data_IF_290739240010
#
_entry.id   IF_290739240010
#
_cell.length_a   1.000
_cell.length_b   1.000
_cell.length_c   1.000
_cell.angle_alpha   90.00
_cell.angle_beta   90.00
_cell.angle_gamma   90.00
#
_symmetry.space_group_name_H-M   'P 1'
#
loop_
_entity.id
_entity.type
_entity.pdbx_description
1 polymer ?
#
# COMPACT_ATOMS: atom_id res chain seq x y z
N UNK A 1 8.82 -25.55 -18.62
CA UNK A 1 8.66 -24.13 -18.89
C UNK A 1 8.95 -23.15 -17.87
N UNK A 2 9.23 -23.70 -16.58
CA UNK A 2 9.68 -22.76 -15.39
C UNK A 2 10.92 -22.40 -15.78
N UNK A 3 12.06 -23.86 -15.92
CA UNK A 3 13.32 -22.71 -15.91
C UNK A 3 14.00 -22.02 -17.30
N UNK A 4 12.94 -21.87 -18.30
CA UNK A 4 13.77 -21.22 -19.57
C UNK A 4 13.24 -19.81 -18.98
N UNK A 5 11.36 -19.65 -18.35
CA UNK A 5 11.04 -17.88 -18.06
C UNK A 5 12.31 -17.44 -16.86
N UNK A 6 12.41 -18.56 -16.22
CA UNK A 6 13.70 -17.94 -14.95
C UNK A 6 14.94 -17.60 -15.39
N UNK A 7 15.83 -18.28 -16.33
CA UNK A 7 16.66 -17.53 -17.21
C UNK A 7 16.27 -16.58 -18.00
N UNK A 8 15.85 -16.43 -18.80
CA UNK A 8 15.07 -15.26 -19.32
C UNK A 8 15.04 -13.78 -18.43
N UNK A 9 14.50 -13.86 -17.17
CA UNK A 9 14.24 -13.43 -16.29
C UNK A 9 15.55 -12.54 -15.58
N UNK A 10 16.58 -13.58 -15.35
CA UNK A 10 18.08 -13.68 -14.89
C UNK A 10 18.59 -12.66 -15.94
N UNK A 11 18.22 -13.19 -17.13
CA UNK A 11 19.18 -12.24 -18.12
C UNK A 11 18.59 -11.13 -18.23
N UNK A 12 17.95 -10.62 -18.22
CA UNK A 12 16.93 -9.23 -18.20
C UNK A 12 17.51 -8.44 -17.10
N UNK A 13 17.44 -9.19 -16.02
CA UNK A 13 18.12 -8.14 -14.42
C UNK A 13 19.52 -7.95 -15.10
N UNK A 14 20.19 -9.09 -15.38
CA UNK A 14 21.50 -8.37 -15.73
C UNK A 14 22.13 -7.35 -16.52
N UNK A 15 20.91 -7.39 -17.41
CA UNK A 15 21.54 -6.33 -18.35
C UNK A 15 21.25 -4.86 -17.90
N UNK A 16 20.16 -4.86 -16.80
CA UNK A 16 19.93 -2.96 -15.94
C UNK A 16 20.51 -3.06 -14.50
N UNK A 17 21.03 -4.07 -14.29
CA UNK A 17 21.45 -4.37 -12.96
C UNK A 17 23.02 -3.57 -12.74
N UNK A 18 23.25 -2.45 -11.50
CA UNK A 18 24.43 -1.85 -11.41
C UNK A 18 25.08 -2.19 -10.61
N UNK A 19 24.31 -3.25 -9.64
CA UNK A 19 25.70 -4.12 -9.01
C UNK A 19 24.69 -5.54 -8.21
N UNK A 20 25.77 -6.42 -8.42
CA UNK A 20 25.28 -7.89 -7.65
C UNK A 20 25.55 -7.65 -5.77
N UNK A 21 24.38 -7.48 -5.48
CA UNK A 21 24.98 -7.86 -3.41
C UNK A 21 24.71 -9.16 -3.39
N UNK A 22 26.17 -9.90 -3.19
CA UNK A 22 25.78 -11.20 -2.76
C UNK A 22 25.37 -11.17 -0.87
N UNK A 23 24.73 -11.90 -0.53
CA UNK A 23 24.05 -11.78 0.63
C UNK A 23 23.48 -10.96 1.20
N UNK A 24 22.73 -10.30 0.54
CA UNK A 24 21.55 -8.80 0.80
C UNK A 24 20.88 -9.75 2.17
N UNK A 25 20.36 -10.51 2.16
CA UNK A 25 19.60 -11.09 3.32
C UNK A 25 20.28 -11.32 4.59
N UNK A 26 21.78 -12.13 4.55
CA UNK A 26 22.73 -11.35 5.87
C UNK A 26 22.88 -10.16 6.16
N UNK A 27 23.18 -8.82 5.27
CA UNK A 27 23.29 -7.83 5.39
C UNK A 27 21.79 -7.46 6.13
N UNK A 28 20.88 -7.49 5.61
CA UNK A 28 19.57 -7.05 6.44
C UNK A 28 19.15 -7.81 7.88
N UNK A 29 19.59 -9.00 7.58
CA UNK A 29 19.46 -9.43 9.38
C UNK A 29 20.60 -8.87 10.31
N UNK A 30 22.19 -8.52 9.35
CA UNK A 30 22.42 -7.36 10.83
C UNK A 30 22.18 -6.63 10.64
N UNK A 31 21.18 -5.79 10.05
CA UNK A 31 20.79 -4.40 10.49
C UNK A 31 19.30 -4.72 11.39
N UNK A 32 18.62 -5.76 10.87
CA UNK A 32 17.24 -5.68 12.27
C UNK A 32 17.39 -7.21 12.43
N UNK A 33 18.04 -7.47 13.34
CA UNK A 33 17.82 -8.98 14.15
C UNK A 33 16.56 -9.50 14.30
N UNK A 34 16.11 -10.92 13.86
CA UNK A 34 15.09 -11.22 14.10
C UNK A 34 13.54 -10.99 15.05
N UNK A 35 14.26 -10.50 16.28
CA UNK A 35 13.44 -10.71 17.49
C UNK A 35 12.71 -9.39 17.31
N UNK A 36 13.81 -8.43 16.40
CA UNK A 36 13.17 -6.74 15.99
C UNK A 36 12.21 -6.82 15.23
N UNK A 37 12.90 -7.32 14.69
CA UNK A 37 11.48 -7.47 13.36
C UNK A 37 10.14 -8.45 13.66
N UNK A 38 10.15 -9.40 14.85
CA UNK A 38 8.96 -9.47 14.51
C UNK A 38 8.19 -8.83 15.47
N UNK A 39 8.85 -7.95 16.43
CA UNK A 39 8.13 -6.93 16.90
C UNK A 39 7.68 -6.05 16.20
N UNK A 40 8.69 -5.63 15.13
CA UNK A 40 8.09 -4.50 14.13
C UNK A 40 6.51 -4.96 13.12
N UNK A 41 6.44 -5.84 13.00
CA UNK A 41 5.17 -6.79 12.18
C UNK A 41 4.16 -6.40 12.75
N UNK A 42 4.49 -6.75 14.37
CA UNK A 42 3.39 -6.89 15.60
C UNK A 42 2.48 -5.37 15.43
N UNK A 43 4.06 -4.18 15.57
CA UNK A 43 3.48 -2.84 15.19
C UNK A 43 3.18 -2.37 13.65
N UNK A 44 3.29 -3.19 12.71
CA UNK A 44 2.68 -2.40 11.55
C UNK A 44 1.13 -3.09 11.77
N UNK A 45 1.05 -4.07 12.50
CA UNK A 45 -0.41 -4.83 12.10
C UNK A 45 -1.35 -3.73 13.17
N UNK A 46 -0.84 -3.36 14.25
CA UNK A 46 -1.38 -2.39 14.96
C UNK A 46 -1.43 -1.22 14.98
N UNK A 47 -0.65 -0.69 14.63
CA UNK A 47 -0.77 0.88 13.88
C UNK A 47 -1.34 1.20 12.49
N UNK A 48 -0.54 0.63 11.70
CA UNK A 48 -0.72 0.92 9.88
C UNK A 48 -1.31 0.24 9.55
N UNK A 49 -1.48 -1.51 9.59
CA UNK A 49 -2.97 -1.62 9.08
C UNK A 49 -3.75 -1.83 9.12
N UNK A 50 -4.35 -0.99 10.02
CA UNK A 50 -5.78 -0.40 9.62
C UNK A 50 -6.32 0.31 8.92
N UNK A 51 -5.25 1.22 8.90
CA UNK A 51 -5.61 2.86 7.32
C UNK A 51 -4.80 1.99 6.34
N UNK A 52 -3.83 1.26 6.30
CA UNK A 52 -2.90 0.72 4.91
C UNK A 52 -2.79 -0.48 5.00
N UNK A 53 -3.53 -1.75 4.85
CA UNK A 53 -4.09 -3.01 4.66
C UNK A 53 -3.19 -3.80 3.43
N UNK A 54 -2.00 -3.15 2.86
CA UNK A 54 -1.11 -3.68 1.78
C UNK A 54 -0.42 -4.63 2.27
N UNK A 55 -0.11 -5.63 3.43
CA UNK A 55 0.16 -6.64 3.79
C UNK A 55 -0.81 -7.86 3.88
N UNK A 56 -0.67 -9.28 3.64
CA UNK A 56 -1.10 -10.33 4.46
C UNK A 56 -0.93 -11.16 5.41
N UNK A 57 -1.84 -10.87 6.27
CA UNK A 57 -2.42 -11.55 7.92
C UNK A 57 -1.62 -12.78 7.91
N UNK A 58 -2.52 -13.61 7.15
CA UNK A 58 -2.36 -14.79 6.73
C UNK A 58 -0.78 -15.82 6.41
N UNK A 59 0.25 -14.78 5.41
CA UNK A 59 1.01 -14.97 4.70
C UNK A 59 2.50 -14.90 6.00
N UNK A 60 2.13 -13.98 7.47
CA UNK A 60 2.68 -13.77 8.13
C UNK A 60 2.66 -14.87 9.44
N UNK A 61 1.68 -15.46 9.25
CA UNK A 61 1.09 -16.91 10.12
C UNK A 61 0.67 -15.79 11.40
N UNK A 62 -0.24 -14.96 11.33
CA UNK A 62 -1.08 -14.06 12.23
C UNK A 62 -2.11 -14.48 12.20
N UNK A 63 -2.44 -14.99 13.76
CA UNK A 63 -4.03 -15.67 13.81
C UNK A 63 -4.70 -14.78 15.14
N UNK A 64 -5.85 -15.28 15.32
CA UNK A 64 -6.62 -14.54 16.07
C UNK A 64 -5.72 -14.70 17.52
N UNK A 65 -5.25 -15.77 17.60
CA UNK A 65 -4.73 -15.95 19.23
C UNK A 65 -3.07 -16.03 18.50
N UNK A 66 -2.36 -15.67 18.07
CA UNK A 66 -1.01 -15.52 17.37
C UNK A 66 -1.10 -13.64 17.02
N UNK A 67 -0.12 -13.10 17.67
CA UNK A 67 0.30 -11.75 17.37
C UNK A 67 1.12 -11.10 16.98
N UNK A 68 2.69 -12.16 16.99
CA UNK A 68 3.81 -12.56 16.89
C UNK A 68 4.04 -12.96 15.27
N UNK A 69 4.80 -12.66 14.25
CA UNK A 69 4.29 -13.05 12.83
C UNK A 69 5.93 -14.68 13.66
N UNK A 70 5.47 -15.68 12.42
CA UNK A 70 6.38 -16.83 12.37
C UNK A 70 7.89 -16.57 11.93
N UNK A 71 9.03 -17.18 12.74
CA UNK A 71 10.43 -16.74 11.88
C UNK A 71 10.30 -17.76 10.67
N UNK A 72 9.78 -18.70 10.20
CA UNK A 72 9.43 -19.64 8.66
C UNK A 72 9.17 -18.16 7.94
N UNK A 73 7.62 -17.67 8.69
CA UNK A 73 6.75 -16.66 7.43
C UNK A 73 7.99 -15.67 6.89
N UNK A 74 9.01 -15.31 8.35
CA UNK A 74 10.00 -13.60 8.33
C UNK A 74 11.30 -14.05 6.98
N UNK A 75 11.40 -15.60 7.30
CA UNK A 75 12.62 -16.28 6.32
C UNK A 75 12.48 -16.22 5.10
N UNK A 76 10.93 -16.85 4.26
CA UNK A 76 10.52 -16.75 3.07
C UNK A 76 9.92 -15.83 2.63
N UNK A 77 9.54 -14.39 3.60
CA UNK A 77 9.27 -12.92 2.94
C UNK A 77 10.54 -12.21 2.27
N UNK A 78 10.26 -11.58 1.28
CA UNK A 78 11.22 -11.20 0.55
C UNK A 78 11.93 -9.80 1.14
N UNK A 79 13.22 -9.65 1.08
CA UNK A 79 14.44 -8.63 1.48
C UNK A 79 13.43 -7.14 1.37
N UNK A 80 13.03 -6.77 0.43
CA UNK A 80 12.75 -4.99 0.41
C UNK A 80 10.76 -5.05 0.91
N UNK A 81 10.53 -6.08 1.07
CA UNK A 81 8.85 -6.15 2.02
C UNK A 81 9.26 -5.93 3.30
N UNK A 82 10.52 -6.42 3.67
CA UNK A 82 10.22 -6.79 5.24
C UNK A 82 10.85 -5.77 5.08
N UNK A 83 12.06 -4.69 4.64
CA UNK A 83 12.69 -3.74 5.06
C UNK A 83 11.46 -2.05 5.25
N UNK A 84 11.30 -2.48 3.88
CA UNK A 84 9.31 -1.18 3.72
C UNK A 84 8.61 -1.30 5.20
N UNK A 85 8.05 -2.21 5.49
CA UNK A 85 7.70 -3.01 6.88
C UNK A 85 8.23 -2.35 7.94
N UNK A 86 9.80 -2.76 7.84
CA UNK A 86 10.39 -2.29 9.27
C UNK A 86 10.45 -1.03 9.99
N UNK A 87 11.24 -0.39 7.89
CA UNK A 87 11.24 1.43 7.98
C UNK A 87 10.12 2.01 8.30
N UNK A 88 8.75 1.59 7.56
CA UNK A 88 7.29 2.59 7.97
C UNK A 88 6.92 2.45 9.58
N UNK A 89 7.21 1.21 10.29
CA UNK A 89 6.89 0.90 11.51
C UNK A 89 7.99 1.33 12.44
N UNK A 90 8.82 1.96 12.03
CA UNK A 90 10.15 2.27 12.89
C UNK A 90 9.66 3.90 14.20
N UNK A 91 8.68 4.44 13.66
CA UNK A 91 7.88 5.36 14.08
C UNK A 91 7.20 5.18 15.44
N UNK A 92 6.85 4.16 15.45
CA UNK A 92 5.93 3.66 16.30
C UNK A 92 6.98 2.53 17.22
N UNK A 93 8.34 2.33 17.14
CA UNK A 93 8.83 1.15 17.85
C UNK A 93 9.00 1.17 19.91
N UNK A 94 8.57 2.94 19.88
CA UNK A 94 8.40 3.45 21.13
C UNK A 94 7.50 2.87 22.03
N UNK A 95 6.04 2.49 21.30
CA UNK A 95 5.47 1.35 21.79
C UNK A 95 5.27 0.16 22.36
N UNK A 96 6.61 -0.51 21.61
CA UNK A 96 7.04 -1.50 22.41
C UNK A 96 8.14 -1.33 23.18
N UNK A 97 8.10 -1.94 24.48
CA UNK A 97 9.24 -2.11 25.77
C UNK A 97 10.77 -2.20 25.27
N UNK A 98 11.07 -3.52 24.24
CA UNK A 98 12.20 -4.10 23.92
C UNK A 98 12.94 -3.23 23.10
N UNK A 99 12.01 -2.46 21.64
CA UNK A 99 12.03 -1.80 20.88
C UNK A 99 12.55 -0.30 21.25
N UNK A 100 11.95 0.57 22.42
CA UNK A 100 11.94 1.57 23.06
C UNK A 100 13.56 1.65 23.60
N UNK A 101 13.72 0.91 24.17
CA UNK A 101 14.71 0.43 25.18
C UNK A 101 16.36 0.66 24.36
N UNK A 102 16.14 -0.25 23.39
CA UNK A 102 17.12 -0.64 21.54
C UNK A 102 17.00 0.47 21.39
N UNK A 103 16.20 1.48 20.91
CA UNK A 103 16.24 2.89 19.98
C UNK A 103 16.81 3.90 21.26
N UNK A 104 17.11 3.90 22.67
CA UNK A 104 18.07 4.25 23.27
C UNK A 104 19.36 4.56 23.56
N UNK A 105 19.39 3.18 22.56
CA UNK A 105 21.17 2.86 22.37
C UNK A 105 22.05 2.72 21.37
N UNK A 106 20.86 2.74 20.29
CA UNK A 106 21.21 2.75 18.87
C UNK A 106 20.11 3.40 17.96
N UNK A 107 20.53 4.39 16.84
CA UNK A 107 19.93 4.66 16.01
C UNK A 107 18.83 3.63 14.83
N UNK A 108 17.79 3.50 15.03
CA UNK A 108 17.37 2.56 13.50
C UNK A 108 18.17 2.36 12.67
N UNK A 109 18.17 2.02 11.65
CA UNK A 109 19.11 2.08 10.44
C UNK A 109 17.79 2.32 9.44
N UNK A 110 16.59 3.07 9.65
CA UNK A 110 15.77 3.54 9.15
C UNK A 110 15.97 3.91 7.38
N UNK A 111 16.81 4.95 7.45
CA UNK A 111 17.72 5.53 5.69
C UNK A 111 17.86 4.41 5.00
N UNK A 112 19.21 3.89 5.43
CA UNK A 112 19.72 2.24 4.68
C UNK A 112 18.60 1.40 4.70
N UNK A 113 17.68 1.22 5.82
CA UNK A 113 16.20 0.29 4.96
C UNK A 113 15.19 0.77 4.07
N UNK A 114 15.08 2.03 3.67
CA UNK A 114 14.28 3.08 2.97
C UNK A 114 15.07 2.57 1.21
N UNK A 115 16.78 3.16 1.82
CA UNK A 115 17.95 2.69 0.64
C UNK A 115 18.06 1.52 0.01
N UNK A 116 17.62 0.52 0.63
CA UNK A 116 17.46 -0.96 0.71
C UNK A 116 16.08 -1.11 -0.19
N UNK A 117 15.23 -0.62 0.32
CA UNK A 117 13.93 -0.93 -0.12
C UNK A 117 14.16 -0.26 -1.77
N UNK A 118 14.18 0.41 -2.13
CA UNK A 118 14.21 0.95 -3.72
C UNK A 118 15.29 0.75 -4.87
N UNK A 119 16.76 0.27 -3.90
CA UNK A 119 17.18 -0.54 -4.66
C UNK A 119 16.94 -1.89 -5.27
N UNK A 120 16.49 -2.52 -4.08
CA UNK A 120 15.57 -3.96 -4.49
C UNK A 120 14.48 -3.88 -5.68
N UNK A 121 13.38 -2.79 -5.45
CA UNK A 121 12.44 -2.43 -5.98
C UNK A 121 13.08 -2.57 -7.68
N UNK A 122 14.24 -1.44 -7.85
CA UNK A 122 14.01 -1.35 -9.13
C UNK A 122 14.96 -2.49 -9.52
N UNK A 123 15.46 -3.42 -9.41
CA UNK A 123 16.09 -4.61 -9.36
C UNK A 123 14.90 -5.72 -9.68
N UNK A 124 13.85 -5.41 -8.89
CA UNK A 124 12.86 -6.91 -9.17
C UNK A 124 11.72 -6.34 -10.52
N UNK A 125 11.77 -4.99 -11.04
CA UNK A 125 11.23 -5.02 -12.09
C UNK A 125 10.52 -5.50 -12.96
N UNK A 126 11.90 -6.40 -13.53
CA UNK A 126 12.05 -7.42 -14.74
C UNK A 126 11.43 -8.56 -14.29
N UNK A 127 11.16 -8.92 -13.27
CA UNK A 127 10.33 -10.02 -12.55
C UNK A 127 9.23 -9.62 -11.65
N UNK A 128 8.33 -8.84 -12.11
CA UNK A 128 7.13 -8.44 -11.10
C UNK A 128 6.40 -9.10 -10.03
N UNK A 129 6.44 -9.16 -9.02
CA UNK A 129 5.72 -9.53 -8.08
C UNK A 129 4.91 -8.83 -6.89
N UNK A 130 3.69 -9.44 -5.97
CA UNK A 130 3.09 -8.98 -5.27
C UNK A 130 3.80 -8.05 -4.23
N UNK A 131 5.29 -8.92 -4.14
CA UNK A 131 6.04 -7.95 -2.63
C UNK A 131 6.82 -7.12 -3.09
N UNK A 132 7.15 -6.93 -4.39
CA UNK A 132 7.91 -5.58 -5.42
C UNK A 132 6.88 -4.57 -5.52
N UNK A 133 5.46 -4.64 -5.54
CA UNK A 133 4.32 -3.22 -5.80
C UNK A 133 4.06 -3.29 -3.94
N UNK A 134 3.78 -4.32 -2.74
CA UNK A 134 3.47 -3.70 -1.48
C UNK A 134 4.99 -2.91 -0.89
N UNK A 135 5.97 -2.69 -1.76
CA UNK A 135 7.01 -2.60 -0.91
C UNK A 135 7.04 -0.94 -2.09
N UNK A 136 7.07 -0.61 -2.85
CA UNK A 136 7.06 0.41 -3.15
C UNK A 136 5.55 0.98 -2.51
N UNK A 137 4.45 0.60 -2.91
CA UNK A 137 3.44 1.47 -2.05
C UNK A 137 3.98 1.31 -1.06
N UNK A 138 3.78 0.88 0.23
CA UNK A 138 5.31 1.47 1.66
C UNK A 138 6.40 2.43 1.52
N UNK A 139 7.17 2.56 0.19
CA UNK A 139 7.67 3.09 0.38
C UNK A 139 7.18 5.05 -0.09
N UNK A 140 6.07 4.48 -1.22
CA UNK A 140 5.84 6.31 -1.14
C UNK A 140 5.10 6.60 -0.19
N UNK A 141 4.59 5.98 0.86
CA UNK A 141 4.24 6.55 2.26
C UNK A 141 5.65 6.67 2.89
N UNK A 142 6.96 6.70 2.82
CA UNK A 142 7.84 6.99 3.72
C UNK A 142 8.27 8.33 4.20
N UNK A 143 8.72 8.96 5.30
CA UNK A 143 8.93 10.02 5.66
C UNK A 143 9.67 10.48 4.98
N UNK A 144 9.44 11.94 4.60
CA UNK A 144 10.35 12.98 3.89
C UNK A 144 10.77 13.56 4.83
N UNK A 145 12.34 13.23 4.79
CA UNK A 145 13.33 13.77 5.91
C UNK A 145 13.24 15.85 5.52
N UNK A 146 13.87 16.16 6.39
CA UNK A 146 13.52 18.10 6.38
C UNK A 146 14.15 18.56 5.27
N UNK A 147 15.44 17.74 4.89
CA UNK A 147 16.06 18.48 3.58
C UNK A 147 15.17 17.88 2.31
N UNK A 148 13.79 17.40 2.33
CA UNK A 148 13.52 17.05 0.93
C UNK A 148 11.77 17.70 1.53
N UNK A 149 12.06 18.00 2.84
CA UNK A 149 10.37 18.64 2.77
C UNK A 149 10.73 19.94 2.44
N UNK A 150 11.47 20.53 1.84
CA UNK A 150 11.39 21.96 0.99
C UNK A 150 10.91 21.74 -0.14
N UNK A 151 11.06 20.38 -0.75
CA UNK A 151 10.56 20.41 -2.37
C UNK A 151 9.20 19.25 -1.76
N UNK A 152 7.67 20.26 -2.24
CA UNK A 152 6.69 19.90 -1.96
C UNK A 152 6.16 18.26 -3.35
N UNK A 153 6.98 18.61 -4.16
CA UNK A 153 7.00 17.18 -4.76
C UNK A 153 8.07 16.78 -5.74
N UNK A 154 8.83 15.67 -5.33
CA UNK A 154 9.91 14.92 -6.01
C UNK A 154 9.71 14.49 -6.90
N UNK A 155 9.73 15.04 -8.33
CA UNK A 155 9.30 14.44 -9.89
C UNK A 155 9.78 12.18 -10.08
N UNK A 156 10.71 12.02 -9.31
CA UNK A 156 10.47 10.75 -8.56
C UNK A 156 9.89 10.23 -7.99
N UNK A 157 8.99 10.84 -6.83
CA UNK A 157 7.87 10.12 -6.49
C UNK A 157 6.89 9.89 -7.81
N UNK A 158 6.11 10.80 -8.11
CA UNK A 158 5.03 10.48 -9.52
C UNK A 158 5.80 9.34 -10.66
N UNK A 159 7.06 9.45 -10.80
CA UNK A 159 7.61 8.06 -11.82
C UNK A 159 7.73 7.02 -11.02
N UNK A 160 7.54 6.84 -9.81
CA UNK A 160 7.66 5.95 -9.27
C UNK A 160 6.03 5.49 -9.02
N UNK A 161 5.58 5.95 -8.62
CA UNK A 161 4.21 5.64 -9.01
C UNK A 161 3.70 5.49 -10.51
N UNK A 162 4.00 5.79 -11.64
CA UNK A 162 3.77 5.37 -12.67
C UNK A 162 4.97 4.10 -13.17
N UNK A 163 5.79 3.70 -12.38
CA UNK A 163 6.48 2.31 -12.59
C UNK A 163 5.63 1.26 -11.55
N UNK A 164 4.44 2.08 -10.35
CA UNK A 164 4.11 1.01 -9.53
C UNK A 164 2.70 0.20 -10.21
N UNK A 165 2.17 1.83 -11.32
CA UNK A 165 0.67 1.33 -12.42
C UNK A 165 1.20 0.68 -13.23
N UNK A 166 2.61 0.36 -13.83
CA UNK A 166 3.46 -0.61 -14.48
C UNK A 166 3.12 -2.47 -14.39
N UNK A 167 3.84 -2.18 -12.99
CA UNK A 167 4.04 -3.18 -12.19
C UNK A 167 2.74 -3.80 -11.63
N UNK A 168 1.84 -3.28 -11.39
CA UNK A 168 0.29 -3.67 -11.01
C UNK A 168 -0.30 -4.49 -12.47
N UNK A 169 -0.06 -3.25 -13.48
CA UNK A 169 -1.14 -4.07 -14.76
C UNK A 169 -0.21 -5.32 -15.40
N UNK A 170 1.12 -5.58 -15.64
CA UNK A 170 2.02 -6.50 -15.77
C UNK A 170 1.37 -7.49 -14.71
N UNK A 171 0.98 -7.51 -13.51
CA UNK A 171 0.27 -8.60 -12.61
C UNK A 171 -0.83 -8.66 -12.73
N UNK A 172 -1.57 -8.29 -13.94
CA UNK A 172 -3.22 -7.95 -13.91
C UNK A 172 -4.14 -7.55 -12.34
N UNK A 173 -3.75 -6.70 -11.79
CA UNK A 173 -4.45 -6.25 -10.90
C UNK A 173 -5.41 -5.15 -11.37
N UNK A 174 -5.79 -4.93 -12.33
CA UNK A 174 -6.73 -4.06 -12.81
C UNK A 174 -7.99 -4.94 -13.22
N UNK A 175 -7.71 -6.38 -12.68
CA UNK A 175 -8.61 -7.17 -13.28
C UNK A 175 -9.58 -7.53 -11.99
N UNK A 176 -11.04 -8.02 -12.41
CA UNK A 176 -11.55 -8.46 -10.81
C UNK A 176 -10.91 -10.05 -10.74
N UNK A 177 -10.63 -10.41 -9.76
CA UNK A 177 -9.72 -11.41 -9.29
C UNK A 177 -10.91 -12.13 -8.69
N UNK A 178 -12.34 -11.92 -8.39
CA UNK A 178 -13.02 -12.82 -7.49
C UNK A 178 -13.08 -14.35 -8.03
N UNK A 179 -13.77 -14.72 -9.16
CA UNK A 179 -13.72 -15.52 -10.51
C UNK A 179 -12.78 -16.20 -10.77
N UNK A 180 -11.65 -15.68 -10.77
CA UNK A 180 -10.14 -16.62 -11.19
C UNK A 180 -9.92 -17.68 -9.89
N UNK A 181 -9.23 -18.69 -10.52
CA UNK A 181 -8.64 -20.03 -10.02
C UNK A 181 -8.18 -19.42 -8.33
N UNK A 182 -7.50 -18.26 -8.54
CA UNK A 182 -6.49 -17.68 -6.86
C UNK A 182 -6.96 -18.55 -5.30
N UNK A 183 -6.33 -18.54 -4.69
CA UNK A 183 -6.50 -18.92 -3.14
C UNK A 183 -7.23 -17.56 -2.88
N UNK A 184 -8.32 -17.61 -1.51
CA UNK A 184 -9.08 -16.27 -1.05
C UNK A 184 -7.84 -15.44 -0.53
N UNK A 185 -7.08 -15.90 -0.11
CA UNK A 185 -6.00 -14.61 0.85
C UNK A 185 -5.32 -13.52 0.09
N UNK A 186 -4.99 -14.45 -1.59
CA UNK A 186 -4.27 -13.73 -2.60
C UNK A 186 -5.38 -13.31 -3.12
N UNK A 187 -6.14 -12.92 -3.67
CA UNK A 187 -7.09 -12.51 -4.20
C UNK A 187 -7.97 -10.79 -3.39
N UNK A 188 -8.12 -11.41 -2.16
CA UNK A 188 -8.43 -10.42 -0.72
C UNK A 188 -7.20 -9.03 -1.10
N UNK A 189 -5.79 -9.55 -1.31
CA UNK A 189 -4.87 -9.16 -1.36
C UNK A 189 -4.58 -8.11 -2.87
N UNK A 190 -4.79 -9.16 -3.61
CA UNK A 190 -4.50 -7.80 -5.18
C UNK A 190 -5.90 -6.92 -5.33
N UNK A 191 -6.62 -7.23 -4.94
CA UNK A 191 -8.05 -6.40 -4.44
C UNK A 191 -7.63 -4.62 -3.49
N UNK A 192 -6.87 -5.06 -2.32
CA UNK A 192 -6.30 -3.98 -1.39
C UNK A 192 -5.22 -3.27 -2.52
N UNK A 193 -4.64 -4.19 -2.88
CA UNK A 193 -3.63 -3.47 -3.31
C UNK A 193 -3.66 -2.66 -4.75
N UNK A 194 -4.68 -3.05 -5.67
CA UNK A 194 -5.11 -2.40 -6.72
C UNK A 194 -5.68 -0.99 -5.89
N UNK A 195 -7.09 -1.18 -4.83
CA UNK A 195 -7.42 0.08 -4.52
C UNK A 195 -6.05 1.27 -3.78
N UNK A 196 -5.38 0.49 -3.25
CA UNK A 196 -4.03 1.47 -2.55
C UNK A 196 -3.65 1.96 -3.64
N UNK A 197 -2.94 1.29 -4.91
CA UNK A 197 -2.42 2.11 -6.12
C UNK A 197 -3.25 3.14 -6.63
N UNK A 198 -4.62 2.40 -6.71
CA UNK A 198 -5.58 3.27 -7.40
C UNK A 198 -5.66 4.71 -6.78
N UNK A 199 -5.60 4.74 -5.22
CA UNK A 199 -6.21 5.93 -4.44
C UNK A 199 -4.58 6.44 -4.38
N UNK A 200 -3.87 6.50 -4.11
CA UNK A 200 -2.28 6.83 -4.86
C UNK A 200 -2.52 7.44 -5.89
N UNK A 201 -2.56 6.93 -6.86
CA UNK A 201 -2.69 7.48 -8.32
C UNK A 201 -3.70 8.87 -8.24
N UNK A 202 -5.12 9.05 -7.87
CA UNK A 202 -5.99 10.02 -7.62
C UNK A 202 -5.44 10.96 -6.67
N UNK A 203 -4.96 10.93 -5.61
CA UNK A 203 -5.17 11.85 -4.45
C UNK A 203 -3.76 12.47 -4.96
N UNK A 204 -2.46 11.93 -5.68
CA UNK A 204 -1.35 12.26 -5.96
C UNK A 204 -1.64 13.16 -7.45
N UNK A 205 -2.26 12.87 -8.16
CA UNK A 205 -3.04 13.66 -9.36
C UNK A 205 -3.70 15.01 -9.13
N UNK A 206 -4.56 14.79 -8.36
CA UNK A 206 -5.52 15.62 -8.00
C UNK A 206 -4.35 16.79 -7.12
N UNK A 207 -3.85 16.61 -6.25
CA UNK A 207 -3.02 17.48 -5.58
C UNK A 207 -1.87 17.94 -6.10
N UNK A 208 -0.83 17.47 -6.78
CA UNK A 208 -0.03 17.94 -7.68
C UNK A 208 -0.47 18.52 -9.34
N UNK A 209 -1.81 18.36 -9.84
CA UNK A 209 -2.62 19.02 -11.24
C UNK A 209 -1.57 18.19 -11.91
N UNK A 210 -1.45 16.73 -11.89
CA UNK A 210 -0.65 16.12 -12.55
C UNK A 210 -2.22 15.43 -13.60
N UNK A 211 -1.66 14.73 -15.05
CA UNK A 211 -2.88 13.53 -15.23
C UNK A 211 -2.44 12.26 -14.60
N UNK A 212 -3.47 11.74 -14.40
CA UNK A 212 -3.57 10.54 -13.35
C UNK A 212 -2.95 9.22 -14.48
N UNK A 213 -2.52 8.19 -13.94
CA UNK A 213 -1.82 7.16 -14.75
C UNK A 213 -3.45 6.14 -15.52
N UNK A 214 -4.32 5.83 -14.17
CA UNK A 214 -5.53 4.62 -14.37
C UNK A 214 -6.41 5.21 -14.94
N UNK A 215 -6.79 5.15 -16.12
CA UNK A 215 -7.96 5.53 -16.83
C UNK A 215 -9.34 4.92 -16.03
N UNK A 216 -10.28 5.26 -16.27
CA UNK A 216 -11.68 5.16 -15.23
C UNK A 216 -12.18 3.92 -16.52
N UNK A 217 -11.87 3.50 -17.53
CA UNK A 217 -12.68 2.48 -18.42
C UNK A 217 -11.67 1.30 -18.84
N UNK A 218 -10.29 1.33 -17.91
CA UNK A 218 -9.02 0.36 -18.04
C UNK A 218 -9.10 -0.98 -17.37
N UNK A 219 -10.42 -1.00 -16.13
CA UNK A 219 -10.17 -1.87 -15.60
C UNK A 219 -11.66 -2.18 -14.39
N UNK A 220 -11.78 -3.23 -14.08
CA UNK A 220 -12.93 -3.74 -13.57
C UNK A 220 -13.30 -4.22 -12.16
N UNK A 221 -12.26 -4.09 -11.18
CA UNK A 221 -12.43 -4.27 -9.79
C UNK A 221 -13.20 -3.60 -9.01
N UNK A 222 -14.46 -4.63 -8.41
CA UNK A 222 -15.43 -4.26 -8.03
C UNK A 222 -14.69 -3.15 -6.26
N UNK A 223 -15.78 -2.48 -6.10
CA UNK A 223 -15.30 -1.62 -4.61
C UNK A 223 -14.92 -3.06 -3.22
N UNK A 224 -14.19 -2.25 -2.79
CA UNK A 224 -14.24 -3.49 -1.30
C UNK A 224 -14.75 -3.69 -0.46
N UNK A 225 -15.56 -4.65 0.15
CA UNK A 225 -16.32 -5.33 1.11
C UNK A 225 -15.61 -5.64 2.48
N UNK A 226 -16.38 -6.02 3.72
CA UNK A 226 -15.64 -6.56 4.76
C UNK A 226 -15.02 -7.79 4.20
N UNK A 227 -15.02 -7.99 3.25
CA UNK A 227 -14.68 -9.49 3.04
C UNK A 227 -13.31 -9.88 2.43
N UNK A 228 -13.14 -8.43 2.03
CA UNK A 228 -11.42 -8.18 1.48
C UNK A 228 -10.64 -8.01 3.01
N UNK A 229 -11.09 -8.14 3.83
CA UNK A 229 -10.11 -7.75 5.19
C UNK A 229 -10.24 -9.14 6.17
N UNK A 230 -10.93 -10.49 5.81
CA UNK A 230 -10.76 -10.99 6.47
C UNK A 230 -9.66 -12.18 6.56
N UNK A 231 -9.47 -12.21 7.60
CA UNK A 231 -8.32 -13.42 8.34
C UNK A 231 -8.31 -14.89 8.33
N UNK A 232 -7.72 -15.92 7.40
CA UNK A 232 -8.05 -16.83 7.40
C UNK A 232 -8.19 -17.32 8.48
N UNK A 233 -9.06 -17.97 9.30
CA UNK A 233 -8.66 -19.19 10.48
C UNK A 233 -9.41 -19.95 10.63
N UNK A 234 -8.64 -21.00 11.32
CA UNK A 234 -8.65 -22.52 11.11
C UNK A 234 -10.28 -22.69 11.60
N UNK A 235 -11.29 -23.67 10.98
CA UNK A 235 -12.38 -23.60 11.84
C UNK A 235 -12.64 -23.75 13.03
N UNK A 236 -11.76 -24.50 13.79
CA UNK A 236 -11.52 -24.48 15.47
C UNK A 236 -12.04 -22.97 16.44
N UNK A 237 -10.92 -22.12 15.51
CA UNK A 237 -11.02 -20.98 15.99
C UNK A 237 -11.83 -20.08 15.75
N UNK A 238 -12.91 -20.23 14.78
CA UNK A 238 -14.14 -19.47 14.47
C UNK A 238 -15.16 -19.76 15.47
N UNK A 239 -15.08 -21.16 15.76
CA UNK A 239 -16.16 -21.55 16.92
C UNK A 239 -16.12 -21.64 18.17
N UNK A 240 -14.97 -20.47 18.56
CA UNK A 240 -14.29 -20.41 19.69
C UNK A 240 -14.20 -18.66 19.76
N UNK A 241 -14.25 -18.26 18.88
CA UNK A 241 -14.37 -16.82 18.80
C UNK A 241 -15.15 -15.90 18.87
N UNK A 242 -15.70 -15.64 20.17
CA UNK A 242 -17.16 -14.52 20.63
C UNK A 242 -16.69 -13.39 19.87
N UNK A 243 -15.64 -12.88 19.56
CA UNK A 243 -15.07 -11.88 19.34
C UNK A 243 -15.61 -10.42 18.35
N UNK A 244 -15.96 -9.81 18.46
CA UNK A 244 -17.03 -8.88 17.23
C UNK A 244 -15.46 -7.71 16.94
N UNK A 245 -13.82 -8.29 16.96
CA UNK A 245 -12.47 -7.52 16.82
C UNK A 245 -12.26 -7.62 15.41
N UNK A 246 -13.16 -8.55 14.66
CA UNK A 246 -12.77 -8.35 13.07
C UNK A 246 -13.61 -7.82 12.13
N UNK A 247 -14.38 -6.89 12.94
CA UNK A 247 -15.73 -6.42 12.44
C UNK A 247 -14.86 -4.83 11.62
N UNK A 248 -14.24 -4.15 12.06
CA UNK A 248 -13.07 -2.91 12.08
C UNK A 248 -12.10 -2.78 11.44
N UNK A 249 -12.06 -3.88 11.13
CA UNK A 249 -10.97 -3.82 9.45
C UNK A 249 -10.56 -3.28 8.79
N UNK A 250 -9.75 -2.32 8.93
CA UNK A 250 -9.73 -1.86 6.73
C UNK A 250 -11.10 -1.07 6.63
N UNK A 251 -11.94 -0.27 7.57
CA UNK A 251 -13.00 0.30 7.58
C UNK A 251 -12.52 1.87 7.07
N UNK A 252 -11.43 2.15 7.83
CA UNK A 252 -10.98 3.39 7.00
C UNK A 252 -10.60 3.42 5.40
N UNK A 253 -9.93 2.47 5.79
CA UNK A 253 -9.27 2.25 4.23
C UNK A 253 -10.52 2.19 3.20
N UNK A 254 -11.40 1.51 3.37
CA UNK A 254 -12.68 1.41 2.37
C UNK A 254 -13.35 2.37 2.02
N UNK A 255 -13.57 3.17 2.91
CA UNK A 255 -14.17 4.85 2.70
C UNK A 255 -13.38 5.75 2.27
N UNK A 256 -11.61 5.64 2.56
CA UNK A 256 -10.99 6.73 1.47
C UNK A 256 -10.70 5.82 0.36
N UNK A 257 -10.89 4.75 0.21
CA UNK A 257 -10.79 4.15 -1.40
C UNK A 257 -12.11 4.62 -1.99
N UNK A 258 -13.10 4.43 -1.43
CA UNK A 258 -14.58 4.98 -2.03
C UNK A 258 -14.57 6.69 -2.25
N UNK A 259 -14.06 7.93 -1.34
CA UNK A 259 -13.77 8.88 -1.69
C UNK A 259 -12.37 9.29 -2.62
N UNK A 260 -11.71 8.17 -3.01
CA UNK A 260 -10.89 8.72 -4.21
C UNK A 260 -11.52 8.49 -5.41
N UNK A 261 -12.81 7.78 -5.52
CA UNK A 261 -13.63 8.14 -6.82
C UNK A 261 -14.23 8.90 -6.98
N UNK A 262 -14.64 9.96 -6.13
CA UNK A 262 -14.73 11.68 -5.85
C UNK A 262 -13.92 12.21 -6.18
N UNK A 263 -12.56 11.85 -5.50
CA UNK A 263 -11.79 13.13 -6.04
C UNK A 263 -11.07 12.36 -7.67
N UNK A 264 -11.53 11.13 -7.89
CA UNK A 264 -10.82 11.12 -9.83
C UNK A 264 -12.41 11.68 -10.38
N UNK A 265 -13.54 11.94 -10.06
CA UNK A 265 -14.51 12.46 -10.63
C UNK A 265 -14.14 14.19 -10.53
N UNK A 266 -13.57 14.78 -9.02
CA UNK A 266 -13.31 16.02 -8.47
C UNK A 266 -12.54 16.55 -10.26
N UNK A 267 -11.47 15.45 -10.20
CA UNK A 267 -10.15 15.87 -10.88
C UNK A 267 -10.62 15.97 -12.44
N UNK A 268 -11.51 14.98 -13.01
CA UNK A 268 -12.14 14.77 -14.12
C UNK A 268 -13.32 16.10 -14.47
N UNK A 269 -13.47 16.54 -14.21
CA UNK A 269 -14.83 17.60 -14.28
C UNK A 269 -14.78 19.35 -14.08
N UNK A 270 -13.48 19.04 -12.78
CA UNK A 270 -13.48 20.52 -12.78
C UNK A 270 -11.41 20.70 -13.07
N UNK A 271 -10.68 19.80 -13.39
CA UNK A 271 -9.06 19.93 -13.36
C UNK A 271 -8.41 19.36 -14.32
N UNK A 272 -8.98 18.33 -15.37
CA UNK A 272 -8.44 18.46 -16.27
C UNK A 272 -8.17 19.81 -17.78
N UNK A 273 -7.48 19.45 -18.29
CA UNK A 273 -7.12 20.64 -19.05
C UNK A 273 -8.60 21.34 -20.01
N UNK A 274 -8.76 20.29 -20.50
CA UNK A 274 -10.43 20.79 -21.33
C UNK A 274 -11.71 20.94 -20.25
N UNK A 275 -11.21 20.36 -19.36
CA UNK A 275 -12.66 20.88 -18.36
C UNK A 275 -12.50 22.32 -18.09
N UNK A 276 -11.36 22.34 -17.47
CA UNK A 276 -11.13 24.04 -16.94
C UNK A 276 -11.06 25.05 -17.94
N UNK A 277 -10.49 24.69 -18.90
CA UNK A 277 -10.76 25.62 -20.00
C UNK A 277 -12.33 25.77 -20.11
N UNK A 278 -13.17 24.93 -20.28
CA UNK A 278 -14.53 24.88 -21.03
C UNK A 278 -15.01 25.55 -19.50
N UNK A 279 -15.22 25.12 -18.28
CA UNK A 279 -15.47 26.05 -17.37
C UNK A 279 -14.86 27.32 -16.97
N UNK A 280 -13.79 27.83 -17.37
CA UNK A 280 -13.41 29.01 -16.62
C UNK A 280 -14.06 30.02 -17.34
N UNK A 281 -14.80 29.70 -18.62
CA UNK A 281 -15.58 31.51 -19.24
C UNK A 281 -16.95 31.27 -18.79
N UNK A 282 -17.46 30.32 -18.03
CA UNK A 282 -18.90 29.77 -17.69
C UNK A 282 -19.37 29.05 -16.28
N UNK A 283 -19.57 30.59 -15.27
CA UNK A 283 -19.49 30.58 -14.09
C UNK A 283 -20.61 30.31 -13.73
N UNK A 284 -21.78 29.90 -14.70
CA UNK A 284 -23.26 29.18 -14.36
C UNK A 284 -22.86 27.21 -13.88
N UNK A 285 -22.34 26.89 -15.40
CA UNK A 285 -21.82 25.43 -15.79
C UNK A 285 -20.47 25.12 -14.42
N UNK A 286 -19.99 25.89 -13.83
CA UNK A 286 -18.77 25.89 -12.86
C UNK A 286 -19.74 25.40 -11.71
N UNK A 287 -20.62 26.01 -11.34
CA UNK A 287 -21.37 26.23 -10.40
C UNK A 287 -22.49 24.77 -9.80
N UNK A 288 -22.87 24.78 -11.07
CA UNK A 288 -23.66 23.64 -11.27
C UNK A 288 -22.95 22.57 -10.98
N UNK A 289 -21.81 22.32 -11.45
CA UNK A 289 -20.67 20.88 -11.47
C UNK A 289 -20.26 21.17 -10.32
N UNK A 290 -19.97 22.05 -9.45
CA UNK A 290 -19.70 22.12 -7.91
C UNK A 290 -20.18 21.73 -7.41
N UNK A 291 -22.00 22.05 -7.32
CA UNK A 291 -22.99 21.48 -6.66
C UNK A 291 -23.01 20.11 -6.42
N UNK A 292 -23.30 19.40 -7.87
CA UNK A 292 -23.25 17.57 -7.78
C UNK A 292 -22.48 17.59 -7.56
N UNK A 293 -20.85 17.60 -7.29
CA UNK A 293 -19.85 16.89 -6.62
C UNK A 293 -19.89 17.00 -4.87
N UNK A 294 -20.15 18.18 -4.51
CA UNK A 294 -20.75 18.98 -3.43
C UNK A 294 -22.02 17.44 -2.26
N UNK A 295 -22.69 17.20 -3.93
CA UNK A 295 -23.71 16.54 -3.14
C UNK A 295 -23.59 15.04 -2.55
N UNK A 296 -22.71 14.65 -4.17
CA UNK A 296 -21.56 13.12 -3.65
C UNK A 296 -21.04 13.07 -2.26
N UNK A 297 -20.05 14.01 -2.05
CA UNK A 297 -19.45 14.21 -0.69
C UNK A 297 -20.05 14.01 0.07
N UNK A 298 -20.89 14.94 0.08
CA UNK A 298 -22.24 14.87 1.22
C UNK A 298 -22.62 13.36 1.82
N UNK A 299 -23.26 13.01 0.12
CA UNK A 299 -23.67 11.79 0.36
C UNK A 299 -22.56 10.40 1.04
N UNK A 300 -21.22 10.46 0.64
CA UNK A 300 -20.08 9.63 1.22
C UNK A 300 -20.19 9.76 2.87
N UNK A 301 -19.99 11.36 3.32
CA UNK A 301 -19.97 11.62 4.84
C UNK A 301 -20.88 10.99 5.44
N UNK A 302 -22.36 11.11 4.77
CA UNK A 302 -23.28 10.56 5.47
C UNK A 302 -23.26 8.89 5.89
N UNK A 303 -22.77 8.02 5.08
CA UNK A 303 -22.72 6.95 4.83
C UNK A 303 -20.78 6.48 5.68
N UNK A 304 -20.13 7.59 6.35
CA UNK A 304 -19.27 7.52 7.52
C UNK A 304 -19.54 6.93 8.71
N UNK A 305 -19.30 5.61 9.33
CA UNK A 305 -19.78 5.66 10.49
C UNK A 305 -19.02 6.52 12.06
N UNK A 306 -20.13 6.49 12.62
CA UNK A 306 -19.97 7.56 13.99
C UNK A 306 -18.38 7.52 14.56
N UNK A 307 -17.58 6.95 14.52
CA UNK A 307 -16.24 6.45 15.02
C UNK A 307 -15.41 7.69 13.86
N UNK A 308 -15.87 7.57 12.70
CA UNK A 308 -14.44 8.23 11.86
C UNK A 308 -15.51 9.80 11.41
N UNK A 309 -16.65 9.75 11.87
CA UNK A 309 -16.99 11.06 11.67
C UNK A 309 -16.32 12.15 12.41
N UNK A 310 -15.19 13.07 11.70
CA UNK A 310 -15.17 14.28 12.74
C UNK A 310 -16.12 14.92 13.78
N UNK A 311 -15.69 14.46 15.09
CA UNK A 311 -16.77 15.83 16.08
C UNK A 311 -16.70 16.94 15.66
N UNK A 312 -17.80 17.54 15.01
CA UNK A 312 -17.72 18.98 15.17
C UNK A 312 -16.62 19.78 16.05
N UNK A 313 -15.72 20.36 15.77
CA UNK A 313 -15.19 21.18 15.93
C UNK A 313 -15.77 22.34 15.97
#
# INVERSE_FOLDING_TARGET
>A
MPVADALLDDAAKERTRYFTRKNIRDEFNSLVPLKCGQRLVALFQKFIFPSYPVISRTQFGLTGSRQLPTQHALSSTPVHLLAAIYASTQSFAKFDEHLCVLSAYSQPPTERLWRLVLELILEEIHTPHLAVLRAGLLYLHRPINGQESAIADSPFTWSLVGLLVGVSTALGLQLECRPMGLPAWGKRLRRRLWWALYTEDKWRSLLYGRPPFIQADEWDVTDLDEADFRLDQPRIEILLSTSNQNQSDGIQFRHFARLSRIAAEVQQVLYWLRAAQRLSPNFPESLSTARSLLRSLKGWYAMLPTELKLLRI
#
